data_IF_929941997123
#
_entry.id   IF_929941997123
#
_cell.length_a   1.000
_cell.length_b   1.000
_cell.length_c   1.000
_cell.angle_alpha   90.00
_cell.angle_beta   90.00
_cell.angle_gamma   90.00
#
_symmetry.space_group_name_H-M   'P 1'
#
loop_
_entity.id
_entity.type
_entity.pdbx_description
1 polymer ?
#
# COMPACT_ATOMS: atom_id res chain seq x y z
N UNK A 1 4.30 17.87 -5.45
CA UNK A 1 3.59 17.65 -4.05
C UNK A 1 3.70 15.81 -4.96
N UNK A 2 3.36 15.47 -6.18
CA UNK A 2 3.13 13.85 -6.75
C UNK A 2 4.47 13.07 -6.45
N UNK A 3 6.18 13.87 -7.29
CA UNK A 3 7.20 12.86 -6.85
C UNK A 3 7.20 13.14 -5.05
N UNK A 4 7.27 14.15 -4.50
CA UNK A 4 7.71 14.16 -3.11
C UNK A 4 6.42 12.67 -1.88
N UNK A 5 5.32 12.35 -3.04
CA UNK A 5 4.73 11.61 -2.56
C UNK A 5 5.32 10.15 -2.76
N UNK A 6 5.77 9.97 -3.82
CA UNK A 6 6.46 8.86 -4.21
C UNK A 6 7.59 8.72 -3.72
N UNK A 7 8.65 9.44 -3.21
CA UNK A 7 9.86 9.56 -2.11
C UNK A 7 9.09 8.87 -0.72
N UNK A 8 8.47 9.38 -0.25
CA UNK A 8 8.09 9.22 0.90
C UNK A 8 7.51 7.93 1.12
N UNK A 9 6.30 7.85 0.16
CA UNK A 9 5.51 6.40 0.69
C UNK A 9 6.86 5.33 0.25
N UNK A 10 7.86 5.62 -1.09
CA UNK A 10 9.11 4.40 -1.19
C UNK A 10 9.72 3.90 0.26
N UNK A 11 10.02 5.46 0.47
CA UNK A 11 11.09 5.60 1.82
C UNK A 11 10.52 4.85 2.91
N UNK A 12 9.32 5.17 3.24
CA UNK A 12 8.54 4.82 4.74
C UNK A 12 8.46 2.55 4.16
N UNK A 13 7.47 2.60 2.82
CA UNK A 13 7.19 1.42 2.77
C UNK A 13 8.22 0.56 2.89
N UNK A 14 9.15 1.01 2.65
CA UNK A 14 10.73 -0.04 2.71
C UNK A 14 10.63 -0.77 4.08
N UNK A 15 10.02 -0.01 4.93
CA UNK A 15 9.99 -0.69 6.39
C UNK A 15 9.31 -2.06 6.20
N UNK A 16 8.59 -1.93 5.48
CA UNK A 16 7.01 -3.41 5.48
C UNK A 16 7.29 -4.30 4.26
N UNK A 17 7.88 -4.01 3.20
CA UNK A 17 8.52 -4.75 2.02
C UNK A 17 9.24 -5.71 2.47
N UNK A 18 10.71 -5.24 3.40
CA UNK A 18 11.89 -5.32 3.50
C UNK A 18 11.30 -6.80 4.85
N UNK A 19 9.77 -7.11 5.30
CA UNK A 19 9.75 -8.55 5.87
C UNK A 19 9.73 -9.41 5.74
N UNK A 20 10.54 -10.57 6.60
CA UNK A 20 10.49 -11.80 5.84
C UNK A 20 9.16 -12.85 5.81
N UNK A 21 8.22 -12.43 6.22
CA UNK A 21 6.82 -12.92 6.01
C UNK A 21 6.02 -12.32 5.04
N UNK A 22 6.66 -11.74 4.09
CA UNK A 22 6.11 -11.43 2.50
C UNK A 22 6.06 -12.77 1.41
N UNK A 23 8.12 -12.47 2.09
CA UNK A 23 8.55 -13.88 1.08
C UNK A 23 7.96 -15.13 1.78
N UNK A 24 7.54 -15.32 2.64
CA UNK A 24 6.86 -16.67 3.24
C UNK A 24 5.30 -17.31 2.58
N UNK A 25 4.46 -15.79 2.56
CA UNK A 25 3.43 -15.96 1.81
C UNK A 25 3.14 -15.86 0.69
N UNK A 26 4.50 -15.73 -0.20
CA UNK A 26 3.99 -16.09 -1.80
C UNK A 26 4.86 -17.09 -2.05
N UNK A 27 6.36 -17.52 -1.53
CA UNK A 27 6.40 -18.81 -1.71
C UNK A 27 5.38 -20.16 -1.51
N UNK A 28 5.17 -19.62 -0.60
CA UNK A 28 3.82 -20.77 -0.58
C UNK A 28 2.78 -20.84 -1.60
N UNK A 29 2.13 -20.23 -1.91
CA UNK A 29 1.50 -19.92 -2.98
C UNK A 29 2.27 -20.11 -4.31
N UNK A 30 3.23 -20.20 -4.52
CA UNK A 30 3.95 -20.09 -5.86
C UNK A 30 4.61 -21.40 -5.97
N UNK A 31 4.95 -21.92 -4.83
CA UNK A 31 5.78 -23.56 -4.60
C UNK A 31 7.61 -22.97 -5.20
N UNK A 32 8.01 -21.86 -6.11
CA UNK A 32 9.07 -21.43 -6.00
C UNK A 32 9.60 -20.37 -5.36
N UNK A 33 11.29 -19.91 -5.48
CA UNK A 33 11.52 -19.03 -4.66
C UNK A 33 10.81 -17.49 -5.22
N UNK A 34 10.56 -16.58 -3.64
CA UNK A 34 10.24 -15.75 -4.48
C UNK A 34 10.84 -14.82 -5.07
N UNK A 35 10.03 -14.25 -6.45
CA UNK A 35 10.91 -13.32 -7.24
C UNK A 35 10.06 -12.05 -7.19
N UNK A 36 10.27 -10.93 -7.24
CA UNK A 36 9.49 -9.44 -7.79
C UNK A 36 9.21 -9.19 -8.91
N UNK A 37 8.37 -9.30 -9.35
CA UNK A 37 8.05 -8.49 -10.59
C UNK A 37 8.20 -7.30 -10.59
N UNK A 38 9.60 -6.59 -11.24
CA UNK A 38 9.79 -5.47 -10.85
C UNK A 38 8.89 -4.16 -12.10
N UNK A 39 8.47 -4.68 -13.46
CA UNK A 39 7.50 -3.97 -13.52
C UNK A 39 6.68 -3.77 -12.85
N UNK A 40 5.79 -4.57 -11.95
CA UNK A 40 4.40 -4.68 -10.89
C UNK A 40 4.91 -3.52 -10.24
N UNK A 41 5.96 -3.51 -9.54
CA UNK A 41 6.73 -2.75 -8.46
C UNK A 41 6.42 -1.17 -8.80
N UNK A 42 7.10 -1.08 -9.74
CA UNK A 42 7.28 0.60 -10.79
C UNK A 42 6.00 0.92 -10.72
N UNK A 43 5.26 0.35 -11.66
CA UNK A 43 3.72 0.36 -11.60
C UNK A 43 2.57 0.82 -10.51
N UNK A 44 3.09 0.11 -9.57
CA UNK A 44 2.51 0.52 -7.96
C UNK A 44 3.25 1.91 -7.43
N UNK A 45 4.48 2.14 -7.60
CA UNK A 45 4.55 3.46 -7.51
C UNK A 45 4.31 4.68 -8.01
N UNK A 46 4.24 4.44 -9.53
CA UNK A 46 3.64 5.30 -10.64
C UNK A 46 1.67 5.74 -10.20
N UNK A 47 1.20 4.41 -10.09
CA UNK A 47 -0.19 5.30 -9.95
C UNK A 47 -0.62 5.35 -8.58
N UNK A 48 -0.10 4.81 -7.25
CA UNK A 48 -0.41 4.71 -6.37
C UNK A 48 -0.59 6.45 -5.45
N UNK A 49 0.33 7.35 -5.76
CA UNK A 49 0.18 8.94 -6.10
C UNK A 49 -0.93 10.07 -6.63
N UNK A 50 -1.75 9.11 -7.37
CA UNK A 50 -2.77 9.54 -8.11
C UNK A 50 -4.35 9.66 -7.42
N UNK A 51 -3.78 8.65 -6.52
CA UNK A 51 -4.89 8.54 -5.54
C UNK A 51 -4.57 10.13 -4.76
N UNK A 52 -3.89 10.55 -3.85
CA UNK A 52 -3.32 11.56 -3.35
C UNK A 52 -3.65 12.89 -4.11
N UNK A 53 -3.20 13.20 -5.50
CA UNK A 53 -3.41 13.79 -6.26
C UNK A 53 -4.78 14.64 -6.57
N UNK A 54 -5.71 13.27 -6.91
CA UNK A 54 -7.14 13.28 -7.31
C UNK A 54 -8.45 13.63 -6.82
N UNK A 55 -7.61 12.84 -5.46
CA UNK A 55 -8.75 12.45 -4.17
C UNK A 55 -8.25 12.82 -2.71
N UNK A 56 -7.66 12.66 -2.15
CA UNK A 56 -7.15 13.14 -0.80
C UNK A 56 -7.24 14.51 -0.33
N UNK A 57 -5.93 15.29 -1.65
CA UNK A 57 -5.49 16.70 -1.31
C UNK A 57 -6.93 17.24 -1.71
N UNK A 58 -7.68 17.24 -3.27
CA UNK A 58 -8.56 17.85 -3.27
C UNK A 58 -9.62 18.18 -2.46
N UNK A 59 -9.92 16.96 -1.44
CA UNK A 59 -11.06 16.81 -0.66
C UNK A 59 -10.70 17.05 0.91
N UNK A 60 -9.36 17.28 1.02
CA UNK A 60 -9.13 17.80 2.44
C UNK A 60 -8.99 19.24 2.24
N UNK A 61 -9.32 19.69 3.58
CA UNK A 61 -9.31 21.35 4.03
C UNK A 61 -8.16 21.46 5.26
N UNK A 62 -7.28 20.58 5.74
CA UNK A 62 -6.57 20.34 6.91
C UNK A 62 -5.63 19.26 6.66
N UNK A 63 -4.27 19.01 7.87
CA UNK A 63 -3.34 18.46 7.52
C UNK A 63 -4.09 16.92 8.11
N UNK A 64 -4.74 17.27 9.16
CA UNK A 64 -5.66 15.78 10.00
C UNK A 64 -6.46 15.06 9.06
N UNK A 65 -7.27 16.53 7.99
CA UNK A 65 -7.83 15.46 6.94
C UNK A 65 -7.41 14.56 5.87
N UNK A 66 -6.49 15.34 5.67
CA UNK A 66 -5.24 14.41 4.63
C UNK A 66 -4.84 13.17 5.16
N UNK A 67 -4.70 13.44 6.68
CA UNK A 67 -4.73 12.31 7.09
C UNK A 67 -5.47 10.85 6.99
N UNK A 68 -6.87 11.20 7.19
CA UNK A 68 -8.05 10.85 7.27
C UNK A 68 -8.20 10.25 6.19
N UNK A 69 -8.65 10.54 5.22
CA UNK A 69 -9.29 10.51 3.83
C UNK A 69 -7.89 9.74 3.51
N UNK A 70 -6.29 9.97 3.53
CA UNK A 70 -5.27 9.01 3.33
C UNK A 70 -5.25 7.62 3.77
N UNK A 71 -5.88 7.42 5.18
CA UNK A 71 -5.64 6.12 5.50
C UNK A 71 -6.61 5.47 5.01
N UNK A 72 -8.47 5.82 4.84
CA UNK A 72 -9.44 5.49 4.53
C UNK A 72 -9.16 5.22 2.98
N UNK A 73 -8.41 6.09 2.07
CA UNK A 73 -7.69 5.59 0.84
C UNK A 73 -7.02 4.46 0.82
N UNK A 74 -6.02 4.64 1.26
CA UNK A 74 -5.25 3.49 1.78
C UNK A 74 -5.28 1.98 1.87
N UNK A 75 -6.00 2.09 3.00
CA UNK A 75 -6.88 1.12 3.46
C UNK A 75 -8.11 0.27 2.73
N UNK A 76 -8.96 1.00 1.80
CA UNK A 76 -9.78 0.28 0.78
C UNK A 76 -8.98 -0.16 -0.35
N UNK A 77 -7.87 0.51 -1.00
CA UNK A 77 -6.72 -0.22 -2.01
C UNK A 77 -6.58 -1.37 -1.35
N UNK A 78 -5.71 -0.98 -0.24
CA UNK A 78 -4.78 -2.68 -0.18
C UNK A 78 -6.17 -3.73 0.38
N UNK A 79 -7.16 -3.43 1.25
CA UNK A 79 -7.81 -4.53 1.32
C UNK A 79 -8.58 -5.02 -0.09
N UNK A 80 -9.12 -3.95 -0.45
CA UNK A 80 -9.48 -5.02 -2.13
C UNK A 80 -8.77 -6.09 -2.82
N UNK A 81 -6.82 -4.97 -3.15
CA UNK A 81 -6.08 -6.49 -3.38
C UNK A 81 -6.01 -7.29 -2.87
N UNK A 82 -5.61 -7.25 -1.07
CA UNK A 82 -5.67 -8.05 -0.53
C UNK A 82 -6.90 -9.46 -0.77
N UNK A 83 -8.17 -8.82 -0.24
CA UNK A 83 -9.60 -9.76 -0.81
C UNK A 83 -9.40 -10.26 -2.03
N UNK A 84 -9.40 -9.57 -2.93
CA UNK A 84 -9.03 -10.35 -4.61
C UNK A 84 -8.07 -11.80 -4.55
N UNK A 85 -6.89 -11.58 -3.91
CA UNK A 85 -6.03 -12.36 -3.55
C UNK A 85 -6.37 -13.54 -2.67
N UNK A 86 -6.74 -13.03 -1.50
CA UNK A 86 -7.93 -14.20 -0.86
C UNK A 86 -9.02 -15.43 -1.24
N UNK A 87 -9.67 -14.19 -2.92
CA UNK A 87 -10.30 -14.75 -3.45
C UNK A 87 -9.66 -16.13 -4.16
N UNK A 88 -8.92 -15.60 -5.27
CA UNK A 88 -7.81 -16.48 -6.00
C UNK A 88 -7.08 -17.51 -5.34
N UNK A 89 -6.27 -17.11 -4.29
CA UNK A 89 -5.20 -18.09 -4.04
C UNK A 89 -5.73 -18.52 -2.50
N UNK A 90 -6.05 -20.01 -2.49
CA UNK A 90 -6.61 -20.91 -1.78
C UNK A 90 -5.51 -20.75 -0.09
N UNK A 91 -4.07 -20.24 -0.47
CA UNK A 91 -3.20 -20.42 0.42
C UNK A 91 -2.76 -19.10 0.81
N UNK A 92 -3.41 -18.12 0.27
CA UNK A 92 -3.57 -16.57 1.20
C UNK A 92 -3.77 -16.56 2.23
N UNK A 93 -3.10 -16.22 3.17
CA UNK A 93 -3.18 -16.03 4.87
C UNK A 93 -4.04 -14.80 5.11
N UNK A 94 -5.49 -14.75 6.17
CA UNK A 94 -6.14 -13.74 6.24
C UNK A 94 -5.19 -12.74 7.14
N UNK A 95 -4.41 -12.97 7.87
CA UNK A 95 -3.63 -12.52 8.81
C UNK A 95 -2.50 -11.61 8.21
N UNK A 96 -2.08 -12.00 6.72
CA UNK A 96 -0.92 -11.34 6.04
C UNK A 96 -2.45 -10.00 5.47
N UNK A 97 -3.37 -10.24 4.98
CA UNK A 97 -4.54 -9.38 4.14
C UNK A 97 -4.54 -8.46 5.32
N UNK A 98 -4.98 -8.42 6.51
CA UNK A 98 -5.10 -7.50 7.42
C UNK A 98 -4.23 -6.63 7.70
N UNK A 99 -2.76 -7.07 7.96
CA UNK A 99 -1.71 -6.59 8.83
C UNK A 99 -1.44 -5.75 7.08
N UNK A 100 -1.57 -5.88 6.34
CA UNK A 100 -1.04 -5.18 4.68
C UNK A 100 -1.99 -4.15 4.64
N UNK A 101 -3.37 -4.08 4.98
CA UNK A 101 -4.59 -3.25 4.72
C UNK A 101 -4.26 -2.35 6.05
N UNK A 102 -3.94 -2.45 6.91
CA UNK A 102 -3.44 -1.26 8.05
C UNK A 102 -2.36 -0.83 7.68
N UNK A 103 -1.03 -1.37 7.07
CA UNK A 103 0.07 -0.78 6.77
C UNK A 103 -0.22 0.01 5.70
N UNK A 104 -1.21 -0.37 5.10
CA UNK A 104 -1.44 0.60 3.74
C UNK A 104 -2.29 2.08 3.70
N UNK A 105 -3.50 1.80 5.04
CA UNK A 105 -4.15 2.56 5.84
C UNK A 105 -3.13 3.55 6.57
N UNK A 106 -2.12 2.78 7.19
CA UNK A 106 -0.99 4.12 8.17
C UNK A 106 0.08 4.68 7.30
N UNK A 107 0.65 3.97 5.51
CA UNK A 107 1.31 5.07 5.34
C UNK A 107 0.62 6.02 4.32
N UNK A 108 -0.48 5.55 3.42
CA UNK A 108 -1.05 6.54 2.79
C UNK A 108 -1.54 8.06 3.91
N UNK A 109 -1.75 7.55 5.04
CA UNK A 109 -2.52 8.79 6.10
C UNK A 109 -1.03 9.57 6.20
N UNK A 110 -0.17 8.88 6.92
CA UNK A 110 0.96 9.74 7.20
C UNK A 110 1.71 10.32 6.05
N UNK A 111 1.98 9.52 4.68
CA UNK A 111 2.25 10.19 3.78
C UNK A 111 1.47 11.69 3.59
N UNK A 112 0.12 11.26 3.30
CA UNK A 112 -0.95 12.49 2.82
C UNK A 112 -0.35 13.37 4.17
N UNK A 113 -0.47 13.29 5.59
CA UNK A 113 -0.67 14.08 6.14
C UNK A 113 1.33 15.25 6.31
N UNK A 114 1.56 14.40 5.92
CA UNK A 114 3.23 15.08 5.50
C UNK A 114 3.37 16.34 4.42
N UNK A 115 2.46 15.67 3.55
CA UNK A 115 3.05 16.33 2.10
C UNK A 115 1.77 17.99 2.34
N UNK A 116 0.21 17.43 2.80
CA UNK A 116 -0.48 17.89 2.81
C UNK A 116 -0.25 19.69 3.33
#
# INVERSE_FOLDING_TARGET
MYIKFIILLFLIDLLWITQSFHKIQYERIQKTPFNVNMTGALMFYLFAPLAYIKFIHPLSKSKTEAFKNGALMGFLMYMTYDFTNKAVFTEYQWDYAIKDALWGSFVFGLVSYLIY
#
